data_IF_113648587471
#
_entry.id   IF_113648587471
#
_cell.length_a   1.000
_cell.length_b   1.000
_cell.length_c   1.000
_cell.angle_alpha   90.00
_cell.angle_beta   90.00
_cell.angle_gamma   90.00
#
_symmetry.space_group_name_H-M   'P 1'
#
loop_
_entity.id
_entity.type
_entity.pdbx_description
1 polymer ?
#
# COMPACT_ATOMS: atom_id res chain seq x y z
N UNK A 1 6.85 8.12 25.58
CA UNK A 1 8.40 7.81 25.48
C UNK A 1 8.29 6.19 25.52
N UNK A 2 8.14 5.30 24.35
CA UNK A 2 8.18 4.01 24.71
C UNK A 2 9.16 3.64 24.11
N UNK A 3 10.54 3.18 24.67
CA UNK A 3 11.75 2.61 24.44
C UNK A 3 12.77 3.51 24.17
N UNK A 4 12.82 4.53 24.61
CA UNK A 4 14.02 5.57 24.75
C UNK A 4 14.63 6.09 23.18
N UNK A 5 14.24 5.61 22.41
CA UNK A 5 14.48 5.96 20.86
C UNK A 5 13.56 7.27 20.94
N UNK A 6 14.41 8.33 20.25
CA UNK A 6 14.44 9.61 20.27
C UNK A 6 13.00 9.19 18.89
N UNK A 7 12.01 10.26 19.09
CA UNK A 7 11.18 10.19 18.14
C UNK A 7 11.13 11.35 17.46
N UNK A 8 12.11 11.03 16.44
CA UNK A 8 12.79 11.13 14.99
C UNK A 8 11.79 10.78 14.37
N UNK A 9 11.41 11.85 13.55
CA UNK A 9 10.73 12.11 12.68
C UNK A 9 10.86 11.14 11.28
N UNK A 10 12.07 10.16 11.48
CA UNK A 10 12.53 9.36 10.38
C UNK A 10 11.67 8.09 10.65
N UNK A 11 11.56 7.91 12.15
CA UNK A 11 10.59 6.73 12.27
C UNK A 11 9.18 6.79 11.89
N UNK A 12 8.53 7.74 11.48
CA UNK A 12 7.14 8.15 11.71
C UNK A 12 6.75 7.65 9.91
N UNK A 13 7.63 7.81 9.19
CA UNK A 13 7.37 7.23 7.64
C UNK A 13 7.87 6.53 7.23
N UNK A 14 8.39 5.28 8.20
CA UNK A 14 9.06 3.60 8.06
C UNK A 14 8.06 2.78 8.13
N UNK A 15 7.52 3.36 9.91
CA UNK A 15 6.94 2.43 10.39
C UNK A 15 5.62 1.86 9.59
N UNK A 16 5.13 2.22 8.32
CA UNK A 16 4.29 1.12 7.98
C UNK A 16 4.73 0.13 7.48
N UNK A 17 6.24 -0.39 7.10
CA UNK A 17 7.12 -1.40 6.69
C UNK A 17 6.92 -2.00 7.62
N UNK A 18 7.61 -1.51 8.83
CA UNK A 18 7.87 -2.52 10.37
C UNK A 18 6.37 -2.98 10.51
N UNK A 19 5.43 -2.00 10.63
CA UNK A 19 4.26 -2.75 10.95
C UNK A 19 3.62 -4.31 10.03
N UNK A 20 3.83 -3.68 8.74
CA UNK A 20 3.78 -4.15 7.64
C UNK A 20 4.48 -5.93 8.04
N UNK A 21 5.87 -5.73 8.74
CA UNK A 21 6.46 -7.15 8.48
C UNK A 21 5.97 -7.72 9.49
N UNK A 22 5.76 -7.36 10.59
CA UNK A 22 5.24 -8.13 11.69
C UNK A 22 3.90 -8.67 11.84
N UNK A 23 2.87 -7.74 10.84
CA UNK A 23 1.50 -8.19 10.40
C UNK A 23 1.64 -9.38 9.53
N UNK A 24 2.72 -9.32 8.49
CA UNK A 24 3.07 -10.62 7.97
C UNK A 24 3.40 -11.69 8.40
N UNK A 25 4.57 -11.48 9.32
CA UNK A 25 5.01 -12.59 10.08
C UNK A 25 4.33 -13.32 10.76
N UNK A 26 2.98 -12.43 11.92
CA UNK A 26 1.91 -12.96 11.91
C UNK A 26 0.78 -13.71 11.04
N UNK A 27 0.38 -13.00 9.87
CA UNK A 27 -0.57 -13.42 9.23
C UNK A 27 -0.22 -14.82 8.18
N UNK A 28 0.49 -14.72 8.10
CA UNK A 28 1.46 -15.48 6.64
C UNK A 28 1.43 -17.06 6.88
N UNK A 29 1.82 -17.67 8.34
CA UNK A 29 1.48 -18.67 8.96
C UNK A 29 -0.33 -19.09 8.71
N UNK A 30 -1.34 -19.11 9.22
CA UNK A 30 -2.27 -18.81 9.39
C UNK A 30 -2.98 -19.16 7.99
N UNK A 31 -2.24 -17.89 7.01
CA UNK A 31 -3.15 -18.24 5.56
C UNK A 31 -2.54 -18.92 5.13
N UNK A 32 -1.06 -19.57 4.83
CA UNK A 32 -0.62 -20.85 4.77
C UNK A 32 -1.44 -21.57 5.00
N UNK A 33 -1.75 -22.36 6.19
CA UNK A 33 -2.75 -23.35 6.53
C UNK A 33 -3.70 -23.26 5.95
N UNK A 34 -4.80 -21.89 5.90
CA UNK A 34 -6.26 -21.92 6.21
C UNK A 34 -6.39 -21.50 4.68
N UNK A 35 -5.71 -21.06 3.87
CA UNK A 35 -5.71 -19.99 2.37
C UNK A 35 -6.92 -19.78 2.34
N UNK A 36 -8.23 -20.75 1.84
CA UNK A 36 -9.02 -20.44 1.21
C UNK A 36 -10.61 -19.85 2.42
N UNK A 37 -10.30 -20.53 3.57
CA UNK A 37 -11.25 -19.88 4.90
C UNK A 37 -10.60 -18.50 4.96
N UNK A 38 -9.29 -18.09 5.47
CA UNK A 38 -8.80 -17.18 5.33
C UNK A 38 -8.85 -15.91 4.38
N UNK A 39 -8.86 -16.32 3.22
CA UNK A 39 -9.03 -14.96 2.45
C UNK A 39 -10.49 -14.75 2.15
N UNK A 40 -11.44 -16.06 2.23
CA UNK A 40 -12.96 -15.39 1.88
C UNK A 40 -13.62 -14.78 2.95
N UNK A 41 -13.38 -15.50 4.10
CA UNK A 41 -14.16 -15.47 5.48
C UNK A 41 -13.49 -14.51 6.47
N UNK A 42 -12.23 -15.20 7.05
CA UNK A 42 -11.36 -14.45 8.30
C UNK A 42 -11.37 -12.71 8.04
N UNK A 43 -10.42 -13.14 6.77
CA UNK A 43 -9.68 -11.43 6.05
C UNK A 43 -10.89 -10.41 5.87
N UNK A 44 -11.96 -10.55 5.53
CA UNK A 44 -12.92 -9.71 5.18
C UNK A 44 -13.64 -9.12 6.39
N UNK A 45 -13.88 -10.08 7.28
CA UNK A 45 -14.33 -10.14 8.73
C UNK A 45 -13.21 -9.08 9.38
N UNK A 46 -11.87 -9.93 9.21
CA UNK A 46 -10.95 -9.16 10.26
C UNK A 46 -10.60 -7.90 9.87
N UNK A 47 -10.27 -7.18 8.57
CA UNK A 47 -10.24 -5.99 8.11
C UNK A 47 -11.16 -5.20 8.30
N UNK A 48 -12.70 -5.55 8.32
CA UNK A 48 -13.76 -4.44 8.79
C UNK A 48 -13.87 -4.08 10.35
N UNK A 49 -13.52 -5.41 11.01
CA UNK A 49 -13.79 -5.24 12.49
C UNK A 49 -12.59 -4.48 12.85
N UNK A 50 -11.37 -4.74 12.51
CA UNK A 50 -10.41 -4.60 13.63
C UNK A 50 -9.90 -2.46 12.90
N UNK A 51 -10.78 -2.32 11.58
CA UNK A 51 -10.34 -0.94 11.14
C UNK A 51 -11.73 -0.03 11.49
N UNK A 52 -12.87 -0.59 11.50
CA UNK A 52 -13.73 -0.31 12.06
C UNK A 52 -13.75 0.07 13.31
N UNK A 53 -12.99 -0.98 14.26
CA UNK A 53 -13.00 -0.50 15.66
C UNK A 53 -12.02 0.48 16.28
N UNK A 54 -10.95 0.36 15.25
CA UNK A 54 -10.02 1.58 15.68
C UNK A 54 -10.32 2.87 14.99
N UNK A 55 -11.41 3.03 13.97
CA UNK A 55 -12.00 4.52 13.73
C UNK A 55 -12.66 4.97 14.81
N UNK A 56 -13.30 3.63 15.28
CA UNK A 56 -14.93 4.52 16.49
C UNK A 56 -14.26 4.74 17.67
N UNK A 57 -13.04 4.01 18.28
CA UNK A 57 -12.46 4.05 19.60
C UNK A 57 -11.85 4.52 19.42
N UNK A 58 -10.88 5.45 18.22
CA UNK A 58 -9.71 6.54 17.87
C UNK A 58 -10.18 7.75 17.58
N UNK A 59 -11.03 7.72 17.38
CA UNK A 59 -11.49 8.83 16.17
C UNK A 59 -10.42 8.88 14.52
N UNK A 60 -9.53 8.72 14.95
CA UNK A 60 -8.25 9.15 13.81
C UNK A 60 -7.51 7.78 13.78
N UNK A 61 -6.93 7.66 12.72
CA UNK A 61 -6.38 6.51 12.66
C UNK A 61 -4.83 7.13 12.16
N UNK A 62 -4.14 8.15 12.12
CA UNK A 62 -3.45 8.64 11.89
C UNK A 62 -2.26 8.30 13.12
N UNK A 63 -2.29 8.53 14.22
CA UNK A 63 -1.70 8.50 15.64
C UNK A 63 -1.39 7.09 15.75
N UNK A 64 -0.31 6.45 15.09
CA UNK A 64 0.38 5.10 14.84
C UNK A 64 1.20 4.56 16.25
N UNK A 65 1.42 5.44 17.12
CA UNK A 65 2.64 5.32 18.24
C UNK A 65 1.60 5.09 19.26
N UNK A 66 0.39 5.06 19.51
CA UNK A 66 -0.72 4.80 20.33
C UNK A 66 -0.64 3.11 20.93
N UNK A 67 -0.76 3.08 22.34
CA UNK A 67 -0.37 1.80 22.69
C UNK A 67 -1.84 1.37 22.93
N UNK A 68 -2.38 0.15 22.36
CA UNK A 68 -3.74 -0.32 22.51
C UNK A 68 -4.04 -1.17 23.54
N UNK A 69 -3.45 -1.49 24.74
CA UNK A 69 -3.36 -2.34 25.45
C UNK A 69 -2.98 -3.86 24.96
N UNK A 70 -2.90 -4.14 23.57
CA UNK A 70 -2.34 -5.20 22.92
C UNK A 70 -1.24 -4.76 22.11
N UNK A 71 -1.40 -4.03 21.28
CA UNK A 71 -0.03 -3.68 20.58
C UNK A 71 0.12 -2.36 20.09
N UNK A 72 0.71 -1.55 19.41
CA UNK A 72 1.32 -0.58 18.71
C UNK A 72 -0.34 -0.59 17.61
N UNK A 73 -1.01 0.64 17.60
CA UNK A 73 -2.29 0.87 16.96
C UNK A 73 -1.75 0.74 15.38
N UNK A 74 -0.92 1.22 15.00
CA UNK A 74 0.16 1.02 13.71
C UNK A 74 0.13 -0.57 13.37
N UNK A 75 0.14 -1.62 14.21
CA UNK A 75 0.21 -2.78 14.20
C UNK A 75 -1.32 -3.21 13.24
N UNK A 76 -2.11 -2.62 14.74
CA UNK A 76 -3.56 -3.56 14.18
C UNK A 76 -3.68 -2.73 12.98
N UNK A 77 -3.45 -1.81 12.60
CA UNK A 77 -3.65 -1.31 11.30
C UNK A 77 -3.33 -1.61 10.40
N UNK A 78 -2.02 -2.13 10.39
CA UNK A 78 -1.61 -2.71 8.65
C UNK A 78 -1.78 -4.26 9.17
N UNK A 79 -2.23 -4.99 9.93
CA UNK A 79 -2.81 -6.62 10.16
C UNK A 79 -4.59 -5.75 9.19
N UNK A 80 -5.42 -4.84 9.63
CA UNK A 80 -6.25 -4.85 8.87
C UNK A 80 -6.51 -4.47 6.97
N UNK A 81 -5.45 -4.04 7.31
CA UNK A 81 -5.02 -3.40 5.84
C UNK A 81 -4.38 -4.68 4.93
N UNK A 82 -3.44 -5.41 5.37
CA UNK A 82 -3.26 -6.46 5.12
C UNK A 82 -4.11 -7.64 4.62
N UNK A 83 -5.42 -7.72 5.76
CA UNK A 83 -6.54 -8.29 5.34
C UNK A 83 -6.92 -8.10 4.66
N UNK A 84 -7.59 -6.96 4.09
CA UNK A 84 -8.50 -6.06 3.20
C UNK A 84 -7.14 -7.06 1.64
N UNK A 85 -5.96 -6.66 1.95
CA UNK A 85 -5.38 -7.26 0.42
C UNK A 85 -5.34 -8.88 0.19
N UNK A 86 -5.77 -9.69 1.23
CA UNK A 86 -6.01 -10.97 1.04
C UNK A 86 -7.59 -10.90 0.57
N UNK A 87 -8.56 -10.36 1.42
CA UNK A 87 -10.00 -9.82 0.76
C UNK A 87 -10.12 -9.56 -0.57
N UNK A 88 -8.90 -8.75 -0.85
CA UNK A 88 -9.61 -8.02 -2.56
C UNK A 88 -8.94 -9.31 -3.45
N UNK A 89 -7.90 -9.82 -2.81
CA UNK A 89 -7.21 -11.14 -3.53
C UNK A 89 -8.31 -12.12 -4.08
N UNK A 90 -8.93 -12.37 -3.02
CA UNK A 90 -10.15 -13.58 -3.32
C UNK A 90 -11.27 -12.66 -3.94
N UNK A 91 -11.61 -11.23 -3.78
CA UNK A 91 -12.68 -11.09 -4.74
C UNK A 91 -12.18 -11.10 -6.55
N UNK A 92 -10.75 -10.93 -6.60
CA UNK A 92 -9.99 -10.66 -7.97
C UNK A 92 -10.38 -12.56 -8.40
N UNK A 93 -10.29 -13.31 -8.26
CA UNK A 93 -10.10 -14.72 -8.32
C UNK A 93 -11.34 -15.10 -8.75
N UNK A 94 -12.32 -14.75 -8.24
CA UNK A 94 -13.62 -14.66 -8.28
C UNK A 94 -14.15 -13.57 -9.63
N UNK A 95 -13.69 -12.58 -9.49
CA UNK A 95 -14.00 -11.70 -10.94
C UNK A 95 -13.56 -12.26 -12.06
N UNK A 96 -12.15 -13.12 -11.88
CA UNK A 96 -11.83 -13.51 -13.53
C UNK A 96 -12.53 -14.63 -14.00
N UNK A 97 -13.04 -15.60 -12.74
CA UNK A 97 -13.84 -17.08 -13.43
C UNK A 97 -15.12 -16.49 -13.99
N UNK A 98 -15.59 -15.47 -13.87
CA UNK A 98 -17.18 -14.90 -14.42
C UNK A 98 -16.76 -13.80 -16.19
N UNK A 99 -17.35 -14.57 -16.73
CA UNK A 99 -17.41 -13.60 -17.86
C UNK A 99 -18.65 -12.58 -18.22
N UNK A 100 -18.16 -10.98 -17.80
CA UNK A 100 -19.22 -9.98 -18.33
C UNK A 100 -19.64 -9.54 -19.48
N UNK A 101 -20.78 -9.34 -19.63
CA UNK A 101 -21.76 -8.31 -20.80
C UNK A 101 -20.78 -7.46 -20.76
N UNK A 102 -20.87 -6.71 -22.20
CA UNK A 102 -19.73 -5.23 -22.42
C UNK A 102 -20.60 -4.10 -21.55
N UNK A 103 -21.92 -4.30 -20.94
CA UNK A 103 -22.48 -3.75 -20.15
C UNK A 103 -21.76 -3.77 -18.65
N UNK A 104 -21.73 -5.25 -18.11
CA UNK A 104 -21.08 -5.69 -16.77
C UNK A 104 -19.88 -5.35 -16.83
N UNK A 105 -18.94 -5.09 -17.86
CA UNK A 105 -16.93 -4.76 -17.68
C UNK A 105 -17.42 -2.59 -17.76
N UNK A 106 -18.37 -1.93 -18.69
CA UNK A 106 -18.28 -0.75 -18.23
C UNK A 106 -18.80 -0.24 -16.81
N UNK A 107 -19.39 -1.24 -16.02
CA UNK A 107 -19.77 -0.96 -14.85
C UNK A 107 -18.93 -1.14 -13.71
N UNK A 108 -18.04 -2.26 -14.36
CA UNK A 108 -16.53 -2.58 -13.29
C UNK A 108 -15.69 -1.47 -13.61
N UNK A 109 -15.85 -0.88 -14.53
CA UNK A 109 -14.72 -0.20 -15.59
C UNK A 109 -15.00 1.78 -14.65
N UNK A 110 -16.73 1.96 -14.62
CA UNK A 110 -16.99 2.84 -13.58
C UNK A 110 -16.82 2.89 -11.90
N UNK A 111 -17.13 1.56 -11.79
CA UNK A 111 -16.71 1.08 -10.06
C UNK A 111 -15.25 1.09 -10.00
N UNK A 112 -14.22 0.66 -10.70
CA UNK A 112 -12.27 0.51 -10.58
C UNK A 112 -12.34 2.50 -10.82
N UNK A 113 -12.66 3.43 -11.64
CA UNK A 113 -12.24 4.58 -12.00
C UNK A 113 -13.02 5.90 -10.64
N UNK A 114 -14.40 4.92 -10.12
CA UNK A 114 -14.40 5.38 -9.21
C UNK A 114 -13.92 5.91 -7.43
N UNK A 115 -13.13 4.35 -7.75
CA UNK A 115 -13.10 4.22 -5.59
C UNK A 115 -11.38 4.77 -6.61
N UNK A 116 -10.88 5.08 -7.59
CA UNK A 116 -9.35 5.71 -7.03
C UNK A 116 -10.22 7.10 -7.25
N UNK A 117 -10.44 7.75 -8.10
CA UNK A 117 -10.86 9.25 -7.49
C UNK A 117 -11.00 9.66 -6.65
N UNK A 118 -12.05 8.68 -5.89
CA UNK A 118 -12.42 8.75 -4.36
C UNK A 118 -11.49 9.00 -3.79
N UNK A 119 -10.40 8.10 -3.81
CA UNK A 119 -9.13 8.02 -2.87
C UNK A 119 -8.43 9.11 -3.35
N UNK A 120 -8.03 9.94 -4.94
CA UNK A 120 -7.51 10.65 -5.25
C UNK A 120 -7.93 12.11 -4.32
N UNK A 121 -9.54 12.71 -4.75
CA UNK A 121 -10.13 13.24 -4.00
C UNK A 121 -9.77 13.81 -2.49
N UNK A 122 -10.36 12.37 -1.94
CA UNK A 122 -9.67 12.45 -0.49
C UNK A 122 -8.35 13.00 0.18
N UNK A 123 -7.41 12.41 -0.51
CA UNK A 123 -6.01 12.94 -0.70
C UNK A 123 -6.03 14.24 -0.22
N UNK A 124 -6.87 14.81 -0.71
CA UNK A 124 -6.38 16.58 -0.87
C UNK A 124 -7.51 17.20 -0.49
N UNK A 125 -8.61 16.71 0.24
CA UNK A 125 -9.54 17.63 0.55
C UNK A 125 -9.25 17.49 1.84
N UNK A 126 -8.41 16.99 3.15
CA UNK A 126 -8.45 17.42 4.73
C UNK A 126 -9.49 16.89 4.90
N UNK A 127 -10.67 16.02 5.00
CA UNK A 127 -11.63 15.95 5.60
C UNK A 127 -11.63 14.95 6.76
N UNK A 128 -12.35 14.79 7.45
CA UNK A 128 -12.49 13.71 8.91
C UNK A 128 -12.15 12.16 8.22
N UNK A 129 -11.07 11.87 9.00
CA UNK A 129 -10.53 10.64 9.25
C UNK A 129 -11.68 9.42 9.29
N UNK A 130 -12.85 9.67 9.57
CA UNK A 130 -13.73 8.65 9.95
C UNK A 130 -14.39 8.33 8.43
N UNK A 131 -13.72 9.26 7.48
CA UNK A 131 -14.08 8.54 6.13
C UNK A 131 -12.90 7.84 5.62
N UNK A 132 -11.67 7.78 6.38
CA UNK A 132 -11.04 6.42 5.98
C UNK A 132 -11.11 5.26 5.88
N UNK A 133 -11.90 5.04 6.49
CA UNK A 133 -12.44 3.27 6.73
C UNK A 133 -12.97 3.05 5.02
N UNK A 134 -13.93 3.73 4.86
CA UNK A 134 -14.64 3.91 3.33
C UNK A 134 -13.80 3.37 2.77
N UNK A 135 -13.10 5.27 2.73
CA UNK A 135 -11.98 4.84 1.47
C UNK A 135 -10.86 3.05 1.15
N UNK A 136 -10.47 2.97 2.05
CA UNK A 136 -10.15 1.83 2.33
C UNK A 136 -11.04 0.91 1.54
N UNK A 137 -12.30 0.45 2.20
CA UNK A 137 -13.21 0.01 1.56
C UNK A 137 -13.04 -0.38 -0.18
N UNK A 138 -13.34 0.90 -0.70
CA UNK A 138 -13.88 1.01 -1.85
C UNK A 138 -12.50 1.54 -2.92
N UNK A 139 -11.35 1.61 -2.00
CA UNK A 139 -9.73 0.94 -2.59
C UNK A 139 -9.60 -0.15 -3.14
N UNK A 140 -9.92 -1.01 -1.99
CA UNK A 140 -9.82 -2.59 -1.54
C UNK A 140 -10.72 -3.07 -2.86
N UNK A 141 -12.38 -2.59 -3.03
CA UNK A 141 -12.88 -3.20 -4.08
C UNK A 141 -12.24 -2.79 -5.31
N UNK A 142 -11.99 -1.42 -5.52
CA UNK A 142 -11.13 -0.91 -7.41
C UNK A 142 -10.03 -1.94 -7.45
N UNK A 143 -9.16 -2.24 -6.91
CA UNK A 143 -7.86 -2.59 -6.38
C UNK A 143 -8.51 -4.48 -7.23
N UNK A 144 -9.32 -5.07 -6.31
CA UNK A 144 -9.94 -6.15 -6.80
C UNK A 144 -9.97 -6.29 -8.54
N UNK A 145 -11.30 -5.54 -8.81
CA UNK A 145 -11.36 -4.97 -10.01
C UNK A 145 -10.82 -5.08 -10.86
N UNK A 146 -9.48 -3.98 -10.89
CA UNK A 146 -8.63 -3.49 -11.72
C UNK A 146 -7.82 -4.87 -12.14
N UNK A 147 -7.65 -5.79 -11.38
CA UNK A 147 -6.33 -7.31 -11.31
C UNK A 147 -7.15 -8.09 -11.71
N UNK A 148 -8.59 -7.83 -11.93
CA UNK A 148 -9.36 -9.49 -12.81
C UNK A 148 -9.12 -9.80 -13.86
N UNK A 149 -8.59 -7.94 -15.04
CA UNK A 149 -8.62 -8.17 -15.95
C UNK A 149 -10.00 -7.99 -16.84
N UNK A 150 -11.23 -7.79 -16.13
CA UNK A 150 -12.61 -8.29 -16.71
C UNK A 150 -12.98 -6.36 -16.96
N UNK A 151 -12.16 -5.21 -16.59
CA UNK A 151 -12.39 -3.94 -16.87
C UNK A 151 -11.68 -3.60 -18.20
N UNK A 152 -12.73 -2.70 -18.83
CA UNK A 152 -12.24 -2.27 -20.21
C UNK A 152 -10.58 -1.20 -20.15
N UNK A 153 -10.16 -1.20 -19.17
CA UNK A 153 -9.05 -0.41 -18.55
C UNK A 153 -7.81 -1.42 -18.32
N UNK A 154 -8.15 -2.70 -18.45
CA UNK A 154 -7.23 -4.13 -18.60
C UNK A 154 -5.78 -4.30 -19.30
N UNK A 155 -6.00 -4.00 -20.35
CA UNK A 155 -5.15 -3.78 -21.26
C UNK A 155 -3.85 -2.76 -20.82
N UNK A 156 -4.67 -1.79 -20.45
CA UNK A 156 -3.18 -1.17 -19.57
C UNK A 156 -2.77 -1.98 -19.20
N UNK A 157 -2.98 -2.04 -17.86
CA UNK A 157 -1.82 -3.55 -17.20
C UNK A 157 -0.47 -3.88 -17.65
N UNK A 158 -0.91 -4.65 -19.36
CA UNK A 158 0.15 -4.85 -19.72
C UNK A 158 1.23 -3.86 -20.50
N UNK A 159 1.26 -2.58 -20.13
CA UNK A 159 1.67 -1.50 -21.02
C UNK A 159 3.34 -1.26 -19.94
N UNK A 160 4.30 -1.31 -20.46
CA UNK A 160 5.78 -1.05 -20.50
C UNK A 160 5.93 -0.23 -18.81
N UNK A 161 4.77 0.58 -19.59
CA UNK A 161 5.37 2.21 -18.39
C UNK A 161 4.40 1.89 -16.97
N UNK A 162 3.18 1.39 -17.16
CA UNK A 162 2.66 0.83 -16.05
C UNK A 162 3.45 0.02 -15.26
N UNK A 163 3.83 -1.05 -15.52
CA UNK A 163 4.71 -1.67 -15.08
C UNK A 163 6.05 -1.36 -14.34
N UNK A 164 6.76 -0.06 -15.38
CA UNK A 164 7.61 0.75 -14.71
C UNK A 164 7.47 1.60 -13.65
N UNK A 165 6.39 2.40 -13.35
CA UNK A 165 5.87 3.20 -12.53
C UNK A 165 5.61 2.33 -11.57
N UNK A 166 4.69 1.11 -11.24
CA UNK A 166 4.59 0.24 -10.62
C UNK A 166 5.83 -0.12 -9.85
N UNK A 167 7.06 -0.98 -10.63
CA UNK A 167 8.43 -0.80 -9.64
C UNK A 167 8.78 0.64 -9.08
N UNK A 168 9.27 1.56 -9.62
CA UNK A 168 8.99 2.66 -9.19
C UNK A 168 8.04 3.30 -7.72
N UNK A 169 7.41 3.00 -7.49
CA UNK A 169 6.32 3.44 -6.24
C UNK A 169 6.74 2.62 -4.64
N UNK A 170 7.66 1.61 -4.60
CA UNK A 170 8.46 1.36 -3.18
C UNK A 170 9.71 2.01 -2.93
N UNK A 171 10.63 2.33 -4.54
CA UNK A 171 11.85 3.31 -4.14
C UNK A 171 11.36 4.94 -3.76
N UNK A 172 10.21 4.98 -4.21
CA UNK A 172 9.89 6.51 -4.28
C UNK A 172 9.09 6.96 -2.60
N UNK A 173 8.31 5.82 -2.38
CA UNK A 173 7.85 5.57 -1.10
C UNK A 173 9.09 5.43 0.01
N UNK A 174 9.86 4.84 0.06
CA UNK A 174 11.58 4.79 0.87
C UNK A 174 12.03 6.36 0.77
N UNK A 175 12.07 6.56 -0.33
CA UNK A 175 13.15 7.65 -0.32
C UNK A 175 12.56 9.24 0.24
N UNK A 176 11.10 9.44 0.04
CA UNK A 176 10.17 10.93 0.28
C UNK A 176 10.56 11.00 1.40
N UNK A 177 11.35 10.95 2.42
CA UNK A 177 11.30 11.19 3.13
C UNK A 177 12.91 11.76 3.55
N UNK A 178 14.12 11.35 2.96
CA UNK A 178 14.79 11.59 2.84
C UNK A 178 14.95 13.29 1.79
N UNK A 179 14.44 13.09 0.40
CA UNK A 179 14.26 13.89 0.09
C UNK A 179 13.88 15.16 0.24
N UNK A 180 12.53 15.15 1.15
CA UNK A 180 11.87 16.08 1.34
C UNK A 180 12.42 16.85 2.67
N UNK A 181 13.53 16.54 3.35
CA UNK A 181 14.51 16.85 3.96
C UNK A 181 15.78 17.52 3.30
N UNK A 182 16.13 17.38 2.16
CA UNK A 182 17.23 18.05 1.32
C UNK A 182 16.26 18.89 0.60
N UNK A 183 15.19 18.82 -0.04
CA UNK A 183 14.02 20.02 -0.50
C UNK A 183 13.88 21.37 0.78
N UNK A 184 13.25 20.55 1.74
CA UNK A 184 13.22 21.45 3.14
C UNK A 184 14.72 22.65 3.44
N UNK A 185 15.38 21.68 3.31
CA UNK A 185 16.58 22.35 4.38
C UNK A 185 17.22 23.34 3.01
N UNK A 186 17.52 23.26 1.63
CA UNK A 186 17.69 23.65 0.59
C UNK A 186 17.28 25.25 -0.18
N UNK A 187 15.85 24.55 0.13
CA UNK A 187 14.70 25.46 -0.84
C UNK A 187 13.69 26.12 0.03
N UNK A 188 14.09 26.72 0.96
CA UNK A 188 12.54 27.66 1.90
C UNK A 188 12.86 28.65 1.65
N UNK A 189 13.61 29.09 0.80
CA UNK A 189 13.40 30.47 0.15
C UNK A 189 12.53 30.31 -0.94
N UNK A 190 12.47 29.32 -1.48
CA UNK A 190 11.25 29.60 -3.30
C UNK A 190 10.15 28.95 -2.39
N UNK A 191 9.29 29.35 -3.60
CA UNK A 191 8.00 28.96 -3.42
C UNK A 191 7.10 27.72 -3.60
N UNK A 192 6.25 27.68 -2.25
CA UNK A 192 5.68 26.18 -2.58
C UNK A 192 5.63 25.74 -3.64
N UNK A 193 4.90 25.53 -4.96
CA UNK A 193 4.94 25.20 -6.24
C UNK A 193 6.21 24.98 -6.43
N UNK A 194 7.06 25.42 -6.46
CA UNK A 194 8.77 24.93 -6.94
C UNK A 194 9.57 23.87 -6.19
N UNK A 195 9.29 24.30 -4.38
CA UNK A 195 9.20 23.13 -3.46
C UNK A 195 8.77 21.70 -4.00
N UNK A 196 7.70 21.87 -4.26
CA UNK A 196 6.48 20.98 -4.66
C UNK A 196 7.28 20.29 -5.71
N UNK A 197 7.39 20.70 -6.84
CA UNK A 197 7.99 20.08 -8.47
C UNK A 197 9.00 19.63 -7.83
N UNK A 198 10.40 20.38 -7.39
CA UNK A 198 12.04 19.69 -6.79
C UNK A 198 11.24 18.42 -5.88
N UNK A 199 10.59 18.45 -5.24
CA UNK A 199 10.13 17.18 -4.46
C UNK A 199 10.06 15.91 -4.81
N UNK A 200 9.19 16.36 -6.15
CA UNK A 200 8.64 14.93 -6.93
C UNK A 200 9.91 14.69 -7.80
N UNK A 201 10.81 15.85 -8.34
CA UNK A 201 12.06 15.58 -9.45
C UNK A 201 12.83 14.64 -8.69
N UNK A 202 13.15 15.10 -6.86
CA UNK A 202 14.73 14.27 -7.22
C UNK A 202 13.88 13.02 -6.28
N UNK A 203 12.55 12.97 -5.91
CA UNK A 203 11.95 11.66 -5.34
C UNK A 203 11.84 10.39 -6.73
N UNK A 204 11.54 11.18 -7.98
CA UNK A 204 12.04 10.26 -8.71
C UNK A 204 13.46 9.83 -9.34
N UNK A 205 14.31 10.66 -9.41
CA UNK A 205 15.64 10.44 -9.49
C UNK A 205 16.14 9.25 -8.64
N UNK A 206 15.81 9.58 -7.35
CA UNK A 206 16.42 8.77 -6.30
C UNK A 206 15.78 7.38 -6.74
N UNK A 207 14.53 7.39 -6.96
CA UNK A 207 13.74 5.93 -6.94
C UNK A 207 14.56 4.90 -8.03
N UNK A 208 14.98 6.11 -9.21
CA UNK A 208 15.46 5.14 -10.25
C UNK A 208 16.98 5.12 -9.93
N UNK A 209 17.71 5.86 -9.35
CA UNK A 209 19.30 5.50 -9.01
C UNK A 209 18.94 4.27 -7.74
N UNK A 210 17.76 3.69 -7.00
CA UNK A 210 17.67 2.52 -6.22
C UNK A 210 17.58 1.50 -7.04
N UNK A 211 16.32 1.58 -8.05
CA UNK A 211 15.96 0.48 -9.00
C UNK A 211 17.53 -0.06 -9.35
N UNK A 212 18.71 1.02 -10.28
CA UNK A 212 19.52 0.50 -10.63
C UNK A 212 20.91 -0.09 -9.86
N UNK A 213 20.57 0.66 -8.97
CA UNK A 213 21.98 -0.40 -7.88
C UNK A 213 21.13 -1.59 -7.19
N UNK A 214 19.78 -1.88 -7.08
CA UNK A 214 18.96 -2.87 -7.26
C UNK A 214 19.76 -3.78 -7.86
N UNK A 215 19.14 -4.07 -9.61
CA UNK A 215 19.73 -4.51 -10.17
C UNK A 215 21.12 -4.80 -10.73
N UNK A 216 22.12 -3.72 -10.13
CA UNK A 216 23.53 -3.91 -10.35
C UNK A 216 23.82 -5.20 -9.31
N UNK A 217 23.37 -4.49 -8.30
CA UNK A 217 23.75 -5.29 -6.74
C UNK A 217 22.96 -7.26 -7.51
N UNK A 218 21.88 -7.65 -8.44
CA UNK A 218 21.05 -8.70 -8.32
C UNK A 218 22.24 -9.34 -9.31
N UNK A 219 22.59 -8.27 -10.14
CA UNK A 219 23.70 -9.18 -11.34
C UNK A 219 24.85 -9.89 -10.78
N UNK A 220 25.42 -8.90 -9.76
CA UNK A 220 26.88 -9.26 -9.05
C UNK A 220 26.79 -10.37 -8.13
N UNK A 221 25.39 -10.10 -7.48
CA UNK A 221 25.21 -11.28 -6.32
C UNK A 221 25.07 -12.84 -6.68
N UNK A 222 24.30 -12.80 -7.81
CA UNK A 222 23.66 -13.80 -8.49
C UNK A 222 22.69 -14.69 -7.62
N UNK A 223 21.96 -13.87 -6.57
CA UNK A 223 21.09 -14.43 -5.46
C UNK A 223 20.25 -15.62 -5.83
N UNK A 224 19.94 -16.01 -7.35
CA UNK A 224 19.18 -16.70 -7.82
C UNK A 224 19.66 -18.10 -7.88
N UNK A 225 21.34 -18.06 -8.07
CA UNK A 225 21.91 -19.31 -7.76
C UNK A 225 21.83 -20.08 -6.07
N UNK A 226 21.95 -18.38 -5.11
CA UNK A 226 21.78 -19.12 -3.93
C UNK A 226 20.71 -19.61 -2.98
N UNK A 227 19.31 -19.40 -3.89
CA UNK A 227 18.37 -19.74 -3.71
C UNK A 227 17.96 -20.93 -4.38
N UNK A 228 18.62 -21.38 -5.51
CA UNK A 228 18.11 -22.87 -5.88
C UNK A 228 18.82 -24.02 -5.38
N UNK A 229 20.28 -23.65 -5.03
CA UNK A 229 21.11 -24.53 -3.78
C UNK A 229 20.56 -25.01 -2.78
N UNK A 230 19.79 -24.21 -2.29
CA UNK A 230 19.14 -24.44 -0.78
C UNK A 230 17.67 -25.27 -0.75
N UNK A 231 16.93 -25.37 -2.08
CA UNK A 231 15.75 -26.14 -2.44
C UNK A 231 15.90 -27.52 -2.79
N UNK A 232 17.12 -28.16 -3.47
CA UNK A 232 17.78 -29.00 -3.88
C UNK A 232 18.35 -29.91 -2.65
#
# INVERSE_FOLDING_TARGET
DMVGLPYTMVAGYVWFVSAMLIAMAVLYPILRRWFSVFTNIIAPVLGVLLLGWLAQTYGRLTYISFWTGLTFKGVLRAVAEIAFGCAAFALCERLKERDFTKFGKLVLSLLELFGYAATFVYAFSRKSETFYFYLVFFLTVSIAVSFSGQTLTSHLRNNKLVSFLGKLSLPVYLNQYYVYLMVERYTKHLNGNVRLLLFAGFSLVMAIICLLLVDFLRKKINISKLLVQKTA
#
